data_IF_560527272482
#
_entry.id   IF_560527272482
#
_cell.length_a   1.000
_cell.length_b   1.000
_cell.length_c   1.000
_cell.angle_alpha   90.00
_cell.angle_beta   90.00
_cell.angle_gamma   90.00
#
_symmetry.space_group_name_H-M   'P 1'
#
loop_
_entity.id
_entity.type
_entity.pdbx_description
1 polymer ?
#
# COMPACT_ATOMS: atom_id res chain seq x y z
N UNK A 1 8.29 3.41 -7.07
CA UNK A 1 9.29 2.06 -7.97
C UNK A 1 10.07 3.43 -8.66
N UNK A 2 11.28 3.12 -9.33
CA UNK A 2 12.23 3.65 -9.82
C UNK A 2 11.77 2.91 -11.70
N UNK A 3 12.58 3.82 -12.02
CA UNK A 3 13.08 3.96 -13.64
C UNK A 3 14.35 4.19 -14.30
N UNK A 4 14.51 3.27 -15.07
CA UNK A 4 16.19 3.82 -15.84
C UNK A 4 15.45 4.86 -17.22
N UNK A 5 14.22 5.76 -16.84
CA UNK A 5 14.21 6.83 -17.65
C UNK A 5 14.67 8.19 -17.01
N UNK A 6 14.89 8.85 -17.59
CA UNK A 6 15.12 10.79 -17.66
C UNK A 6 13.78 11.64 -17.89
N UNK A 7 13.47 12.65 -16.78
CA UNK A 7 12.94 13.33 -17.27
C UNK A 7 12.38 14.23 -18.26
N UNK A 8 13.40 14.04 -19.72
CA UNK A 8 13.62 14.62 -20.74
C UNK A 8 13.15 13.81 -21.95
N UNK A 9 12.59 12.18 -21.01
CA UNK A 9 12.51 11.16 -22.20
C UNK A 9 11.08 11.26 -21.96
N UNK A 10 10.42 11.22 -20.43
CA UNK A 10 8.91 11.30 -20.44
C UNK A 10 8.35 12.45 -20.89
N UNK A 11 9.11 13.90 -20.57
CA UNK A 11 8.56 14.73 -20.88
C UNK A 11 7.58 15.48 -21.92
N UNK A 12 8.60 14.59 -23.59
CA UNK A 12 7.39 14.95 -24.76
C UNK A 12 6.21 13.81 -24.59
N UNK A 13 6.44 12.94 -24.01
CA UNK A 13 5.10 11.96 -23.91
C UNK A 13 4.19 11.90 -23.06
N UNK A 14 4.26 13.28 -21.94
CA UNK A 14 3.54 12.78 -20.51
C UNK A 14 2.28 12.39 -20.88
N UNK A 15 1.75 13.24 -21.94
CA UNK A 15 0.22 13.25 -22.05
C UNK A 15 -0.19 11.56 -22.63
N UNK A 16 0.53 11.15 -23.41
CA UNK A 16 0.07 9.96 -23.68
C UNK A 16 0.43 8.78 -22.89
N UNK A 17 1.60 9.11 -21.86
CA UNK A 17 1.43 8.23 -20.78
C UNK A 17 0.28 8.74 -19.66
N UNK A 18 0.03 9.31 -19.65
CA UNK A 18 -1.32 9.83 -18.79
C UNK A 18 -2.63 8.86 -19.49
N UNK A 19 -2.81 8.70 -20.32
CA UNK A 19 -3.76 8.27 -21.26
C UNK A 19 -3.40 6.39 -20.71
N UNK A 20 -2.12 6.32 -21.35
CA UNK A 20 -2.32 4.72 -21.42
C UNK A 20 -2.39 4.43 -19.33
N UNK A 21 -1.54 5.10 -18.49
CA UNK A 21 -2.22 5.01 -17.24
C UNK A 21 -3.59 5.10 -16.86
N UNK A 22 -4.36 5.81 -17.47
CA UNK A 22 -5.41 5.80 -17.23
C UNK A 22 -6.63 4.32 -18.26
N UNK A 23 -6.09 4.26 -19.05
CA UNK A 23 -6.38 2.81 -20.22
C UNK A 23 -5.84 1.62 -19.13
N UNK A 24 -5.25 1.27 -18.48
CA UNK A 24 -4.65 0.13 -17.76
C UNK A 24 -4.91 0.53 -16.04
N UNK A 25 -5.60 1.04 -16.00
CA UNK A 25 -5.53 1.58 -13.91
C UNK A 25 -7.20 2.18 -13.84
N UNK A 26 -8.05 1.54 -13.77
CA UNK A 26 -9.42 2.26 -13.28
C UNK A 26 -9.46 3.06 -12.30
N UNK A 27 -9.51 4.31 -12.08
CA UNK A 27 -9.86 5.52 -11.22
C UNK A 27 -11.32 5.63 -10.72
N UNK A 28 -11.61 6.85 -9.45
CA UNK A 28 -12.58 6.85 -9.35
C UNK A 28 -13.22 5.98 -8.32
N UNK A 29 -14.73 6.60 -7.93
CA UNK A 29 -15.51 6.06 -6.88
C UNK A 29 -16.30 4.52 -8.04
N UNK A 30 -16.23 3.27 -7.27
CA UNK A 30 -17.00 2.33 -7.82
C UNK A 30 -16.36 1.65 -9.06
N UNK A 31 -14.76 2.48 -9.52
CA UNK A 31 -14.01 1.68 -10.11
C UNK A 31 -13.49 0.28 -10.03
N UNK A 32 -13.61 -0.29 -11.18
CA UNK A 32 -13.25 -1.84 -11.36
C UNK A 32 -12.50 -2.57 -12.55
N UNK A 33 -12.04 -3.21 -12.11
CA UNK A 33 -11.08 -4.00 -13.27
C UNK A 33 -11.37 -5.28 -13.00
N UNK A 34 -12.52 -6.02 -14.21
CA UNK A 34 -12.60 -7.53 -14.20
C UNK A 34 -11.46 -8.34 -14.55
N UNK A 35 -11.57 -9.44 -14.51
CA UNK A 35 -10.44 -10.71 -14.70
C UNK A 35 -9.66 -10.83 -14.16
N UNK A 36 -9.08 -9.88 -13.11
CA UNK A 36 -8.04 -10.09 -12.16
C UNK A 36 -7.90 -10.85 -11.06
N UNK A 37 -9.48 -10.64 -10.42
CA UNK A 37 -9.52 -11.81 -9.36
C UNK A 37 -11.16 -12.17 -9.40
N UNK A 38 -11.93 -13.34 -9.30
CA UNK A 38 -13.54 -13.56 -8.75
C UNK A 38 -13.63 -13.39 -7.10
N UNK A 39 -14.77 -13.85 -6.72
CA UNK A 39 -14.45 -13.63 -5.90
C UNK A 39 -14.54 -14.94 -5.01
N UNK A 40 -14.34 -15.99 -5.20
CA UNK A 40 -13.72 -17.00 -4.71
C UNK A 40 -12.11 -17.10 -4.12
N UNK A 41 -11.06 -16.27 -5.42
CA UNK A 41 -9.64 -16.16 -5.08
C UNK A 41 -9.67 -14.85 -3.77
N UNK A 42 -10.76 -13.73 -3.72
CA UNK A 42 -10.34 -12.88 -2.76
C UNK A 42 -10.26 -13.03 -1.50
N UNK A 43 -10.18 -14.15 -1.41
CA UNK A 43 -10.35 -14.73 0.47
C UNK A 43 -8.47 -15.48 0.32
N UNK A 44 -8.03 -15.64 -0.73
CA UNK A 44 -6.61 -15.90 -1.05
C UNK A 44 -5.83 -14.92 -1.28
N UNK A 45 -6.25 -13.77 -1.60
CA UNK A 45 -5.71 -12.20 -1.85
C UNK A 45 -5.86 -11.92 -0.10
N UNK A 46 -6.12 -12.22 0.36
CA UNK A 46 -6.61 -11.92 1.92
C UNK A 46 -5.72 -12.38 2.59
N UNK A 47 -5.38 -13.66 2.06
CA UNK A 47 -4.48 -14.92 2.87
C UNK A 47 -3.07 -14.33 2.87
N UNK A 48 -2.75 -14.33 1.52
CA UNK A 48 -1.34 -14.13 1.05
C UNK A 48 -0.96 -13.01 0.35
N UNK A 49 -1.54 -11.70 0.63
CA UNK A 49 -1.18 -10.41 0.35
C UNK A 49 -0.67 -10.16 -0.78
N UNK A 50 0.53 -9.67 -0.96
CA UNK A 50 1.79 -10.10 -2.18
C UNK A 50 2.19 -10.48 -2.76
N UNK A 51 2.04 -11.92 -2.24
CA UNK A 51 2.45 -13.14 -2.59
C UNK A 51 1.37 -13.50 -3.35
N UNK A 52 -0.15 -12.86 -3.29
CA UNK A 52 -1.08 -14.22 -4.25
C UNK A 52 -0.50 -13.17 -5.46
N UNK A 53 -0.10 -11.76 -5.94
CA UNK A 53 0.05 -10.72 -6.75
C UNK A 53 1.60 -11.80 -7.58
N UNK A 54 2.22 -12.13 -6.78
CA UNK A 54 3.72 -13.07 -6.88
C UNK A 54 3.32 -14.22 -7.81
N UNK A 55 2.70 -15.05 -7.65
CA UNK A 55 2.05 -16.50 -7.74
C UNK A 55 1.27 -15.90 -8.93
N UNK A 56 0.50 -15.29 -9.36
CA UNK A 56 -0.59 -14.65 -10.64
C UNK A 56 0.44 -13.75 -11.52
N UNK A 57 1.70 -13.85 -11.39
CA UNK A 57 2.73 -12.85 -12.42
C UNK A 57 2.52 -11.56 -12.59
N UNK A 58 1.91 -10.77 -11.40
CA UNK A 58 1.49 -9.34 -11.34
C UNK A 58 2.93 -8.76 -10.39
N UNK A 59 3.76 -9.83 -9.85
CA UNK A 59 5.19 -8.91 -9.19
C UNK A 59 6.15 -9.86 -9.41
N UNK A 60 7.17 -9.82 -9.17
CA UNK A 60 8.31 -10.14 -9.31
C UNK A 60 9.04 -10.28 -7.74
N UNK A 61 10.04 -11.40 -7.43
CA UNK A 61 10.46 -11.49 -5.77
C UNK A 61 10.66 -10.30 -5.00
N UNK A 62 11.40 -9.37 -5.99
CA UNK A 62 12.37 -7.86 -5.61
C UNK A 62 11.13 -7.51 -4.93
N UNK A 63 9.75 -7.49 -5.29
CA UNK A 63 8.90 -6.58 -5.00
C UNK A 63 8.61 -6.78 -3.38
N UNK A 64 8.29 -8.22 -3.38
CA UNK A 64 8.01 -8.39 -2.11
C UNK A 64 8.61 -8.83 -1.08
N UNK A 65 9.95 -8.49 -1.38
CA UNK A 65 11.23 -8.08 -0.43
C UNK A 65 11.00 -6.57 -0.54
N UNK A 66 10.92 -5.79 -0.91
CA UNK A 66 10.55 -4.35 -1.07
C UNK A 66 9.44 -4.06 -0.31
N UNK A 67 8.40 -4.74 0.18
CA UNK A 67 7.46 -4.27 0.71
C UNK A 67 7.64 -4.63 2.50
N UNK A 68 6.74 -3.56 3.19
CA UNK A 68 6.37 -3.60 4.42
C UNK A 68 5.99 -5.30 5.15
N UNK A 69 6.34 -5.77 6.08
CA UNK A 69 6.54 -7.35 6.29
C UNK A 69 6.35 -8.40 5.13
N UNK A 70 6.82 -7.67 4.22
CA UNK A 70 7.18 -8.49 2.74
C UNK A 70 5.40 -9.03 2.05
N UNK A 71 4.64 -7.81 2.41
CA UNK A 71 3.61 -6.92 1.70
C UNK A 71 2.82 -8.48 2.53
N UNK A 72 2.53 -9.38 3.48
CA UNK A 72 1.56 -10.06 4.15
C UNK A 72 1.94 -10.37 5.59
N UNK A 73 0.53 -9.56 6.49
CA UNK A 73 0.81 -9.87 7.87
C UNK A 73 0.13 -11.21 7.93
N UNK A 74 1.01 -12.10 8.26
CA UNK A 74 0.54 -13.48 9.20
C UNK A 74 -0.46 -13.50 10.03
N UNK A 75 -1.33 -14.26 10.34
CA UNK A 75 -2.73 -14.57 11.69
C UNK A 75 -4.18 -13.66 10.85
N UNK A 76 -4.12 -12.98 9.49
CA UNK A 76 -5.01 -13.00 8.75
C UNK A 76 -5.95 -13.84 8.79
N UNK A 77 -7.12 -13.39 8.65
CA UNK A 77 -8.71 -14.71 8.89
C UNK A 77 -9.64 -14.28 7.76
N UNK A 78 -9.52 -14.60 6.91
CA UNK A 78 -10.67 -14.30 6.10
C UNK A 78 -11.89 -14.47 6.18
N UNK A 79 -12.46 -15.75 7.16
CA UNK A 79 -13.63 -16.08 7.16
C UNK A 79 -14.10 -15.34 8.30
N UNK A 80 -13.28 -14.49 8.90
CA UNK A 80 -14.07 -13.19 9.48
C UNK A 80 -14.62 -11.86 8.73
N UNK A 81 -13.89 -11.79 7.38
CA UNK A 81 -14.73 -10.82 6.48
C UNK A 81 -15.86 -11.29 5.78
N UNK A 82 -17.04 -10.49 6.02
CA UNK A 82 -18.90 -11.06 5.42
C UNK A 82 -18.62 -11.20 4.18
N UNK A 83 -20.01 -11.22 3.93
CA UNK A 83 -20.24 -11.26 2.28
C UNK A 83 -20.89 -10.42 1.91
N UNK A 84 -21.26 -9.36 2.26
CA UNK A 84 -21.28 -7.75 2.50
C UNK A 84 -19.88 -7.07 1.86
N UNK A 85 -18.92 -7.34 2.56
CA UNK A 85 -17.64 -6.85 2.74
C UNK A 85 -16.54 -7.45 1.41
N UNK A 86 -17.38 -8.63 0.98
CA UNK A 86 -16.48 -9.75 0.22
C UNK A 86 -17.20 -8.65 -1.30
N UNK A 87 -18.49 -8.70 -1.14
CA UNK A 87 -19.25 -8.23 -2.33
C UNK A 87 -18.88 -6.66 -2.22
N UNK A 88 -18.41 -5.63 -1.47
CA UNK A 88 -17.70 -4.44 -1.41
C UNK A 88 -16.40 -4.29 -2.12
N UNK A 89 -15.78 -5.32 -1.91
CA UNK A 89 -14.17 -5.45 -2.47
C UNK A 89 -14.25 -6.12 -4.19
N UNK A 90 -15.36 -6.91 -4.34
CA UNK A 90 -15.31 -7.31 -5.38
C UNK A 90 -15.26 -6.20 -6.76
N UNK A 91 -13.92 -7.19 -7.34
CA UNK A 91 -13.90 -5.98 -8.94
C UNK A 91 -12.91 -4.73 -8.30
N UNK A 92 -12.62 -4.31 -7.08
CA UNK A 92 -11.77 -3.49 -6.95
C UNK A 92 -10.22 -3.91 -6.63
N UNK A 93 -9.68 -4.83 -6.66
CA UNK A 93 -8.22 -4.89 -6.55
C UNK A 93 -7.64 -4.63 -8.52
N UNK A 94 -6.70 -4.05 -7.97
CA UNK A 94 -5.81 -3.07 -9.11
C UNK A 94 -6.84 -1.80 -9.75
N UNK A 95 -7.65 -1.32 -8.46
CA UNK A 95 -8.17 -0.36 -8.38
C UNK A 95 -6.92 1.35 -7.62
N UNK A 96 -7.35 2.23 -8.10
CA UNK A 96 -6.75 3.71 -7.25
C UNK A 96 -8.21 4.21 -6.61
N UNK A 97 -8.98 4.15 -7.13
CA UNK A 97 -10.25 4.85 -6.18
C UNK A 97 -9.81 6.77 -6.13
N UNK A 98 -10.82 7.21 -5.17
CA UNK A 98 -11.10 8.28 -5.42
C UNK A 98 -10.49 8.82 -4.00
N UNK A 99 -10.80 10.17 -3.40
CA UNK A 99 -10.55 11.33 -1.77
C UNK A 99 -8.83 11.29 -2.60
N UNK A 100 -7.59 11.13 -1.50
CA UNK A 100 -6.64 11.44 -2.09
C UNK A 100 -5.44 10.07 -2.36
N UNK A 101 -6.23 9.06 -3.39
CA UNK A 101 -5.55 8.16 -4.05
C UNK A 101 -5.18 8.57 -5.35
N UNK A 102 -4.26 8.13 -5.52
CA UNK A 102 -3.51 8.67 -6.96
C UNK A 102 -2.46 7.90 -7.31
N UNK A 103 -1.90 7.88 -9.06
CA UNK A 103 -0.61 7.93 -8.91
C UNK A 103 0.20 8.60 -9.80
N UNK A 104 1.16 8.88 -9.38
CA UNK A 104 1.91 9.99 -9.71
C UNK A 104 3.14 9.85 -10.46
N UNK A 105 3.92 10.32 -11.60
CA UNK A 105 5.09 9.93 -12.29
C UNK A 105 5.47 11.29 -11.83
N UNK A 106 6.75 11.46 -11.43
CA UNK A 106 7.46 12.10 -10.61
C UNK A 106 8.92 12.11 -11.28
N UNK A 107 9.34 12.89 -11.18
CA UNK A 107 11.00 13.94 -11.29
C UNK A 107 11.78 13.49 -9.73
N UNK A 108 12.61 12.96 -9.98
CA UNK A 108 13.79 13.13 -8.22
C UNK A 108 14.46 14.67 -8.84
N UNK A 109 13.77 15.42 -7.82
CA UNK A 109 14.42 17.18 -8.40
C UNK A 109 15.77 16.86 -7.31
N UNK A 110 16.18 16.70 -6.29
CA UNK A 110 17.20 16.72 -5.58
C UNK A 110 18.18 15.59 -4.52
N UNK A 111 19.20 15.51 -4.43
CA UNK A 111 19.36 14.20 -3.69
C UNK A 111 19.72 15.17 -2.30
N UNK A 112 19.66 14.45 -1.28
CA UNK A 112 19.84 15.22 0.35
C UNK A 112 20.83 13.95 0.93
N UNK A 113 20.49 12.97 0.83
CA UNK A 113 21.71 12.04 1.13
C UNK A 113 21.99 11.14 -0.06
N UNK A 114 23.56 11.34 -0.68
CA UNK A 114 23.99 10.31 -1.40
C UNK A 114 24.17 9.02 -1.27
N UNK A 115 24.34 8.52 -0.09
CA UNK A 115 24.54 6.98 0.23
C UNK A 115 23.41 6.47 -0.34
N UNK A 116 22.45 6.59 0.91
CA UNK A 116 20.71 6.40 1.00
C UNK A 116 20.33 6.33 -0.47
N UNK A 117 20.34 7.38 -1.21
CA UNK A 117 19.88 7.41 -2.53
C UNK A 117 20.32 6.26 -3.53
N UNK A 118 21.61 6.37 -3.54
CA UNK A 118 22.29 5.21 -4.41
C UNK A 118 22.16 3.63 -4.07
N UNK A 119 21.85 3.55 -3.07
CA UNK A 119 21.04 2.05 -2.11
C UNK A 119 20.04 2.13 -2.23
N UNK A 120 19.17 3.17 -2.61
CA UNK A 120 17.69 3.14 -3.13
C UNK A 120 17.36 3.11 -4.94
N UNK A 121 18.73 3.32 -5.36
CA UNK A 121 18.68 3.64 -6.62
C UNK A 121 18.31 5.09 -7.35
N UNK A 122 18.27 5.99 -6.25
CA UNK A 122 17.96 6.90 -6.44
C UNK A 122 19.26 8.40 -7.34
N UNK A 123 18.67 8.60 -8.52
CA UNK A 123 19.31 10.16 -8.96
C UNK A 123 18.86 10.84 -8.98
N UNK A 124 19.19 12.46 -9.04
CA UNK A 124 18.72 13.78 -10.10
C UNK A 124 18.08 13.21 -11.41
N UNK A 125 17.40 13.78 -11.62
CA UNK A 125 16.45 13.88 -12.57
C UNK A 125 15.64 12.70 -13.19
N UNK A 126 15.92 11.37 -12.26
CA UNK A 126 15.32 10.18 -12.65
C UNK A 126 13.97 10.31 -12.75
N UNK A 127 12.64 9.67 -13.07
CA UNK A 127 11.63 9.50 -13.23
C UNK A 127 11.05 8.48 -12.47
N UNK A 128 10.53 8.38 -11.57
CA UNK A 128 10.00 7.59 -10.19
C UNK A 128 8.60 7.89 -10.83
N UNK A 129 7.83 6.58 -9.96
CA UNK A 129 6.30 6.28 -9.75
C UNK A 129 5.68 6.34 -8.45
N UNK A 130 5.24 6.90 -7.97
CA UNK A 130 4.53 6.89 -6.81
C UNK A 130 2.99 6.71 -6.74
N UNK A 131 2.64 4.86 -6.10
CA UNK A 131 0.86 4.87 -5.88
C UNK A 131 0.23 5.24 -4.52
N UNK A 132 -0.34 5.73 -4.31
CA UNK A 132 -1.05 5.78 -3.28
C UNK A 132 -2.51 5.47 -3.29
N UNK A 133 -1.92 4.56 -2.37
CA UNK A 133 -4.00 3.98 -2.33
C UNK A 133 -3.87 2.50 -1.18
N UNK A 134 -5.42 2.60 -0.88
CA UNK A 134 -5.94 1.55 0.16
C UNK A 134 -6.41 0.14 -0.24
N UNK A 135 -7.44 -0.44 1.09
CA UNK A 135 -8.14 -1.15 0.87
C UNK A 135 -8.83 -0.88 0.09
N UNK A 136 -9.37 0.02 -0.78
CA UNK A 136 -11.07 0.13 -1.65
C UNK A 136 -12.09 -0.02 -0.54
N UNK A 137 -13.26 -0.18 -0.69
CA UNK A 137 -14.59 -0.44 0.08
C UNK A 137 -14.19 -1.42 0.53
N UNK A 138 -13.49 -2.89 0.55
CA UNK A 138 -13.17 -4.11 1.54
C UNK A 138 -13.26 -3.55 2.81
N UNK A 139 -11.67 -2.95 3.04
CA UNK A 139 -11.00 -2.23 4.68
C UNK A 139 -11.92 -1.04 4.94
N UNK A 140 -12.49 -0.19 4.20
CA UNK A 140 -13.80 0.43 4.96
C UNK A 140 -14.66 -0.52 5.56
N UNK A 141 -15.16 -1.67 4.58
CA UNK A 141 -16.54 -1.91 5.17
C UNK A 141 -16.08 -2.77 7.08
N UNK A 142 -14.59 -3.30 6.57
CA UNK A 142 -13.82 -4.13 8.02
C UNK A 142 -13.93 -3.06 9.15
N UNK A 143 -13.38 -1.67 8.51
CA UNK A 143 -13.44 -0.48 9.32
C UNK A 143 -14.79 -0.31 10.42
N UNK A 144 -15.64 0.17 9.54
CA UNK A 144 -17.43 0.43 9.54
C UNK A 144 -17.86 -1.03 10.72
N UNK A 145 -17.38 -2.38 9.82
CA UNK A 145 -18.54 -3.19 10.78
C UNK A 145 -17.92 -3.47 12.05
N UNK A 146 -16.54 -2.83 12.18
CA UNK A 146 -16.04 -3.21 13.62
C UNK A 146 -16.48 -2.21 14.86
N UNK A 147 -16.13 -0.71 13.89
CA UNK A 147 -17.03 0.20 14.63
C UNK A 147 -18.36 0.01 15.56
N UNK A 148 -19.16 0.09 14.56
CA UNK A 148 -20.12 -0.85 14.99
C UNK A 148 -20.26 -1.50 16.50
N UNK A 149 -19.49 -2.43 16.39
CA UNK A 149 -19.57 -3.28 17.47
C UNK A 149 -18.89 -2.80 18.44
N UNK A 150 -17.83 -1.59 18.27
CA UNK A 150 -17.43 -0.80 19.13
C UNK A 150 -18.30 -0.37 20.13
N UNK A 151 -19.52 0.97 19.29
CA UNK A 151 -20.09 1.51 19.38
C UNK A 151 -21.26 1.23 20.24
N UNK A 152 -21.51 -0.18 20.17
CA UNK A 152 -22.45 -0.70 20.95
C UNK A 152 -21.84 -1.62 22.14
N UNK A 153 -20.91 -2.09 22.08
CA UNK A 153 -20.51 -2.79 23.18
C UNK A 153 -19.63 -2.25 24.08
N UNK A 154 -18.76 -1.26 23.56
CA UNK A 154 -17.38 -0.58 24.35
C UNK A 154 -17.53 0.71 24.88
N UNK A 155 -18.47 1.43 24.48
CA UNK A 155 -18.61 2.86 25.26
C UNK A 155 -18.67 2.72 26.56
N UNK A 156 -17.81 3.79 27.52
CA UNK A 156 -18.10 3.60 28.63
C UNK A 156 -18.29 5.21 29.32
N UNK A 157 -18.46 5.48 30.03
CA UNK A 157 -18.82 7.07 30.44
C UNK A 157 -17.47 7.57 30.85
N UNK A 158 -16.18 7.31 31.00
CA UNK A 158 -15.03 7.75 31.18
C UNK A 158 -14.43 7.91 30.24
N UNK A 159 -14.80 7.60 28.89
CA UNK A 159 -13.99 7.68 27.59
C UNK A 159 -14.13 9.50 27.01
N UNK A 160 -13.45 10.01 26.72
CA UNK A 160 -13.24 11.74 26.24
C UNK A 160 -14.17 11.58 25.24
N UNK A 161 -14.61 10.75 24.11
CA UNK A 161 -15.20 10.82 23.17
C UNK A 161 -15.78 9.39 22.72
N UNK A 162 -16.53 9.31 22.59
CA UNK A 162 -17.55 7.47 22.24
C UNK A 162 -16.98 7.26 21.10
N UNK A 163 -16.46 8.13 20.22
CA UNK A 163 -15.34 7.38 18.98
C UNK A 163 -14.15 6.83 19.24
N UNK A 164 -13.83 6.90 20.41
CA UNK A 164 -12.65 5.83 20.98
C UNK A 164 -12.54 4.64 21.85
N UNK A 165 -14.25 4.14 21.07
CA UNK A 165 -14.64 2.79 22.32
C UNK A 165 -13.88 1.94 21.56
N UNK A 166 -13.27 1.01 22.26
CA UNK A 166 -12.59 0.23 21.73
C UNK A 166 -12.29 -1.28 22.65
N UNK A 167 -12.84 -2.64 21.98
CA UNK A 167 -12.14 -3.70 23.04
C UNK A 167 -10.93 -4.14 23.71
N UNK A 168 -10.40 -4.93 24.74
CA UNK A 168 -9.34 -5.09 25.10
C UNK A 168 -8.48 -5.82 23.78
N UNK A 169 -6.86 -5.62 23.37
CA UNK A 169 -6.14 -6.01 22.60
C UNK A 169 -6.22 -7.65 22.93
N UNK A 170 -6.48 -8.32 23.77
CA UNK A 170 -6.39 -9.67 24.25
C UNK A 170 -8.01 -10.44 23.94
N UNK A 171 -9.11 -9.68 24.30
CA UNK A 171 -10.70 -9.93 24.24
C UNK A 171 -10.94 -10.62 22.80
N UNK A 172 -11.60 -11.57 22.39
CA UNK A 172 -12.46 -12.21 21.37
C UNK A 172 -12.74 -11.29 20.76
N UNK A 173 -13.31 -10.14 20.92
CA UNK A 173 -13.77 -8.87 19.81
C UNK A 173 -12.54 -8.34 19.69
N UNK A 174 -11.00 -7.91 20.01
CA UNK A 174 -10.17 -7.72 19.73
C UNK A 174 -9.38 -8.10 18.77
N UNK A 175 -8.93 -9.23 19.06
CA UNK A 175 -8.36 -10.48 18.24
C UNK A 175 -9.10 -10.57 17.04
N UNK A 176 -10.64 -10.96 17.26
CA UNK A 176 -10.82 -10.68 15.48
C UNK A 176 -11.01 -9.70 14.86
N UNK A 177 -11.18 -8.28 15.34
CA UNK A 177 -10.94 -7.22 14.72
C UNK A 177 -9.68 -7.01 14.14
N UNK A 178 -8.88 -7.68 14.83
CA UNK A 178 -6.87 -7.66 14.15
C UNK A 178 -6.96 -8.32 13.01
N UNK A 179 -7.44 -9.68 13.29
CA UNK A 179 -7.02 -10.52 11.69
C UNK A 179 -7.90 -10.09 10.84
N UNK A 180 -9.33 -9.35 11.06
CA UNK A 180 -9.98 -8.81 9.97
C UNK A 180 -9.23 -8.24 9.22
N UNK A 181 -8.76 -7.19 10.14
CA UNK A 181 -7.69 -6.00 9.89
C UNK A 181 -6.79 -6.27 9.09
N UNK A 182 -6.03 -7.08 9.34
CA UNK A 182 -4.47 -7.89 8.38
C UNK A 182 -4.74 -8.69 7.26
N UNK A 183 -6.22 -9.07 7.36
CA UNK A 183 -7.38 -9.51 5.87
C UNK A 183 -7.29 -8.47 4.81
N UNK A 184 -7.73 -7.52 5.67
CA UNK A 184 -7.78 -6.51 4.12
C UNK A 184 -6.34 -5.46 4.36
N UNK A 185 -5.30 -5.63 5.39
CA UNK A 185 -3.87 -5.19 4.72
C UNK A 185 -3.32 -6.16 3.83
N UNK A 186 -3.38 -7.68 3.49
CA UNK A 186 -3.07 -8.17 2.93
C UNK A 186 -3.79 -7.97 1.42
N UNK A 187 -5.11 -7.52 1.23
CA UNK A 187 -5.85 -6.79 0.01
C UNK A 187 -5.07 -5.66 -0.49
N UNK A 188 -4.48 -4.76 0.78
CA UNK A 188 -4.07 -3.50 0.01
C UNK A 188 -2.87 -3.75 -0.41
N UNK A 189 -1.70 -4.76 -0.06
CA UNK A 189 -0.57 -4.86 -0.70
C UNK A 189 -0.59 -5.76 -2.11
N UNK A 190 -1.52 -6.36 -2.00
CA UNK A 190 -1.50 -7.52 -3.13
C UNK A 190 -2.41 -6.12 -4.09
N UNK A 191 -3.20 -5.25 -4.02
CA UNK A 191 -3.69 -4.25 -4.89
C UNK A 191 -2.41 -3.02 -5.27
N UNK A 192 -2.16 -2.99 -4.29
CA UNK A 192 -1.08 -2.12 -4.77
C UNK A 192 0.20 -3.21 -6.05
N UNK A 193 0.65 -3.87 -5.80
CA UNK A 193 1.06 -4.71 -6.60
C UNK A 193 0.24 -5.21 -8.35
N UNK A 194 -0.19 -5.27 -8.41
CA UNK A 194 -1.64 -5.22 -9.16
C UNK A 194 -1.39 -3.98 -9.88
N UNK A 195 -1.67 -2.62 -9.25
CA UNK A 195 -1.35 -1.40 -9.72
C UNK A 195 0.01 -1.68 -10.23
N UNK A 196 0.78 -1.49 -9.91
CA UNK A 196 2.15 -1.55 -10.45
C UNK A 196 2.83 -2.27 -11.38
N UNK A 197 2.39 -3.43 -11.69
CA UNK A 197 2.07 -4.23 -12.87
C UNK A 197 1.31 -3.18 -13.79
N UNK A 198 0.34 -3.17 -13.71
CA UNK A 198 -0.31 -2.18 -14.73
C UNK A 198 0.32 -0.78 -15.08
N UNK A 199 0.60 -0.38 -13.90
CA UNK A 199 2.15 0.95 -14.50
C UNK A 199 3.23 0.51 -15.54
N UNK A 200 3.59 -0.89 -15.06
CA UNK A 200 5.01 -1.28 -16.08
C UNK A 200 4.48 -1.63 -16.97
N UNK A 201 3.32 -2.00 -17.63
CA UNK A 201 2.51 -2.36 -18.58
C UNK A 201 2.56 -0.86 -19.65
N UNK A 202 1.77 -0.39 -18.79
CA UNK A 202 1.60 1.42 -19.50
C UNK A 202 3.08 1.92 -19.74
N UNK A 203 3.67 2.00 -19.14
CA UNK A 203 5.54 2.71 -19.46
C UNK A 203 5.55 1.83 -21.01
N UNK A 204 5.87 0.43 -20.82
CA UNK A 204 6.40 -0.40 -21.61
C UNK A 204 5.46 -0.44 -23.17
N UNK A 205 3.79 0.16 -23.44
CA UNK A 205 3.21 0.35 -24.36
C UNK A 205 3.89 1.74 -25.23
N UNK A 206 4.13 3.14 -24.38
CA UNK A 206 4.87 4.41 -24.68
C UNK A 206 6.27 4.28 -25.19
N UNK A 207 7.16 3.50 -23.98
CA UNK A 207 8.69 3.14 -24.69
C UNK A 207 8.65 1.84 -24.76
N UNK A 208 8.06 1.55 -26.23
CA UNK A 208 8.39 0.08 -27.11
C UNK A 208 9.38 -0.53 -27.44
N UNK A 209 10.60 0.74 -27.73
CA UNK A 209 12.21 0.98 -28.18
C UNK A 209 13.07 0.71 -27.16
N UNK A 210 12.71 0.20 -26.78
CA UNK A 210 13.00 0.50 -25.15
C UNK A 210 13.06 -0.44 -23.67
N UNK A 211 14.25 -0.97 -23.60
CA UNK A 211 14.37 -2.08 -22.41
C UNK A 211 14.14 -0.85 -20.61
N UNK A 212 12.58 -1.50 -20.75
CA UNK A 212 12.61 -0.88 -19.33
C UNK A 212 12.94 -1.58 -18.11
N UNK A 213 13.59 -0.94 -17.21
CA UNK A 213 14.17 -1.45 -16.05
C UNK A 213 13.08 -0.91 -14.57
N UNK A 214 12.52 -1.47 -13.75
CA UNK A 214 11.32 -0.85 -13.37
C UNK A 214 11.68 -1.68 -11.80
N UNK A 215 12.31 -0.88 -10.62
CA UNK A 215 12.03 -1.91 -9.46
C UNK A 215 11.19 -1.12 -8.40
N UNK A 216 10.16 -2.00 -7.65
CA UNK A 216 10.15 -1.33 -6.30
C UNK A 216 11.16 -0.80 -5.13
N UNK A 217 11.00 0.46 -4.70
CA UNK A 217 11.87 0.85 -3.65
C UNK A 217 11.42 0.60 -2.45
N UNK A 218 10.18 0.88 -2.26
CA UNK A 218 9.53 0.41 -0.74
C UNK A 218 8.27 0.78 -0.91
N UNK A 219 7.15 -0.43 -0.46
CA UNK A 219 5.75 -0.24 0.11
C UNK A 219 5.63 -0.81 1.57
N UNK A 220 5.10 0.83 2.05
CA UNK A 220 4.61 1.31 3.35
C UNK A 220 3.60 1.32 3.65
N UNK A 221 2.90 1.10 4.62
CA UNK A 221 1.92 1.23 5.35
C UNK A 221 1.43 2.68 6.26
N UNK A 222 0.63 2.95 6.18
CA UNK A 222 0.36 4.59 6.80
C UNK A 222 -0.68 4.51 7.97
N UNK A 223 -1.83 3.63 7.69
CA UNK A 223 -3.22 3.13 8.50
C UNK A 223 -3.36 1.55 8.60
N UNK A 224 -2.28 1.30 9.83
CA UNK A 224 -1.99 -0.15 10.14
C UNK A 224 -1.88 0.04 12.12
N UNK A 225 -2.35 -1.29 12.70
CA UNK A 225 -1.71 -1.36 13.85
C UNK A 225 -1.12 -2.84 13.62
N UNK A 226 0.01 -2.78 14.43
CA UNK A 226 1.16 -3.81 14.15
C UNK A 226 1.89 -4.22 15.72
N UNK A 227 1.62 -5.57 15.66
CA UNK A 227 2.49 -6.18 17.15
C UNK A 227 3.85 -5.75 16.89
N UNK A 228 4.76 -4.69 17.35
CA UNK A 228 5.88 -4.73 17.22
C UNK A 228 6.48 -4.63 18.63
N UNK A 229 7.82 -5.18 18.62
CA UNK A 229 9.23 -5.15 19.79
C UNK A 229 9.32 -3.40 19.64
N UNK A 230 9.61 -2.70 21.11
CA UNK A 230 9.76 -1.69 21.37
C UNK A 230 11.23 -1.50 22.47
N UNK A 231 12.16 -1.25 22.79
CA UNK A 231 12.84 -0.62 24.03
C UNK A 231 12.44 0.57 24.35
N UNK A 232 11.71 0.40 25.28
CA UNK A 232 11.38 1.69 26.04
C UNK A 232 12.09 1.52 27.84
N UNK A 233 12.77 2.82 27.84
CA UNK A 233 13.86 2.83 28.96
C UNK A 233 15.01 2.05 29.92
N UNK A 234 15.42 1.10 28.31
CA UNK A 234 16.21 0.00 28.62
C UNK A 234 15.34 -1.56 28.60
N UNK A 235 14.27 -1.42 28.64
CA UNK A 235 13.84 -2.88 28.76
C UNK A 235 12.84 -2.99 27.55
N UNK A 236 12.49 -4.06 26.63
CA UNK A 236 12.24 -4.73 25.56
C UNK A 236 11.10 -5.30 25.70
N UNK A 237 9.91 -4.48 25.27
CA UNK A 237 8.32 -4.96 25.28
C UNK A 237 7.82 -4.85 23.69
N UNK A 238 6.52 -6.11 23.84
CA UNK A 238 5.43 -6.27 22.99
C UNK A 238 4.83 -5.03 23.05
N UNK A 239 3.86 -4.36 21.86
CA UNK A 239 3.18 -3.46 22.01
C UNK A 239 2.21 -3.49 20.56
N UNK A 240 0.93 -3.08 20.77
CA UNK A 240 0.43 -3.02 19.34
C UNK A 240 0.25 -1.83 19.45
N UNK A 241 0.79 -1.44 18.31
CA UNK A 241 1.41 0.22 17.99
C UNK A 241 0.20 0.30 16.94
N UNK A 242 -0.61 1.15 17.31
CA UNK A 242 -1.63 2.33 16.55
C UNK A 242 -0.78 3.20 15.33
N UNK A 243 -1.34 2.90 14.00
CA UNK A 243 -0.66 4.16 13.01
C UNK A 243 -1.87 4.47 11.98
N UNK A 244 -2.38 5.91 12.22
CA UNK A 244 -3.23 6.89 11.47
C UNK A 244 -2.95 7.70 10.50
N UNK A 245 -2.14 7.52 9.39
CA UNK A 245 -1.62 9.27 9.20
C UNK A 245 -0.46 8.87 9.34
N UNK A 246 0.00 7.67 9.82
CA UNK A 246 1.66 7.78 9.85
C UNK A 246 2.48 6.43 9.52
N UNK A 247 4.03 6.51 9.18
CA UNK A 247 4.37 5.34 8.78
C UNK A 247 5.72 4.43 9.74
N UNK A 248 5.82 3.59 9.27
CA UNK A 248 6.70 2.87 10.10
C UNK A 248 7.67 3.38 9.68
N UNK A 249 9.09 3.77 10.68
CA UNK A 249 10.70 4.28 10.68
C UNK A 249 11.61 3.75 11.38
N UNK A 250 11.58 2.53 11.03
CA UNK A 250 13.14 1.83 11.27
C UNK A 250 14.17 2.13 11.16
N UNK A 251 14.69 2.01 12.14
CA UNK A 251 16.33 2.30 11.72
C UNK A 251 17.32 1.46 11.20
N UNK A 252 18.70 1.62 10.88
CA UNK A 252 19.44 0.21 10.35
C UNK A 252 19.50 -0.83 11.27
N UNK A 253 20.29 -1.51 10.43
CA UNK A 253 20.24 -3.17 11.70
C UNK A 253 19.13 -4.11 11.63
N UNK A 254 17.85 -2.95 11.78
CA UNK A 254 16.81 -3.73 12.07
C UNK A 254 16.39 -5.07 11.14
N UNK A 255 16.17 -6.47 11.37
CA UNK A 255 16.05 -7.65 10.34
C UNK A 255 14.99 -8.00 10.04
N UNK A 256 13.30 -7.37 10.36
CA UNK A 256 12.33 -6.77 9.76
C UNK A 256 12.45 -5.95 8.24
N UNK A 257 13.46 -5.07 7.66
CA UNK A 257 14.16 -4.34 7.10
C UNK A 257 14.64 -4.96 5.57
N UNK A 258 14.23 -5.18 4.61
CA UNK A 258 14.86 -5.97 3.73
C UNK A 258 16.34 -6.03 3.57
N UNK A 259 16.86 -7.10 2.93
CA UNK A 259 18.54 -6.95 3.15
C UNK A 259 19.31 -5.75 2.26
N UNK A 260 18.96 -5.14 0.84
CA UNK A 260 18.99 -4.24 0.75
C UNK A 260 19.19 -2.87 1.56
N UNK A 261 18.40 -2.33 2.49
CA UNK A 261 18.19 -1.14 2.91
C UNK A 261 18.45 -1.24 4.13
N UNK A 262 19.03 -2.86 5.03
CA UNK A 262 19.12 -2.42 6.29
C UNK A 262 19.99 -2.00 6.74
N UNK A 263 21.08 -1.81 5.97
CA UNK A 263 22.45 -0.62 5.97
C UNK A 263 21.52 0.90 6.38
N UNK A 264 21.18 1.47 5.54
CA UNK A 264 20.38 2.70 5.67
C UNK A 264 19.07 2.85 6.50
N UNK A 265 18.77 1.70 6.76
CA UNK A 265 17.18 1.88 7.45
C UNK A 265 16.17 1.64 6.60
N UNK A 266 14.81 1.63 7.19
CA UNK A 266 13.29 1.62 6.05
C UNK A 266 13.61 2.83 5.24
N UNK A 267 13.42 2.79 4.20
CA UNK A 267 12.77 3.39 3.04
C UNK A 267 11.18 4.33 3.69
N UNK A 268 11.38 5.52 3.69
CA UNK A 268 9.97 5.76 3.75
C UNK A 268 9.46 7.10 3.32
N UNK A 269 8.59 6.27 2.30
CA UNK A 269 7.88 7.78 0.96
C UNK A 269 7.24 8.57 2.35
N UNK A 270 7.46 9.97 2.11
CA UNK A 270 6.70 11.20 2.60
C UNK A 270 5.60 11.58 1.10
N UNK A 271 4.46 11.95 1.48
CA UNK A 271 3.14 11.73 0.47
C UNK A 271 3.03 13.30 1.31
N UNK A 272 3.47 14.18 0.30
CA UNK A 272 3.15 15.66 -0.06
C UNK A 272 2.95 16.21 -1.41
N UNK A 273 1.76 16.30 -1.88
CA UNK A 273 1.51 17.00 -3.26
C UNK A 273 2.31 18.12 -3.36
N UNK A 274 3.49 18.50 -3.66
CA UNK A 274 4.13 19.53 -4.40
C UNK A 274 3.75 19.79 -6.09
N UNK A 275 3.79 20.89 -6.47
CA UNK A 275 2.72 20.60 -7.53
C UNK A 275 3.38 20.60 -8.99
N UNK A 276 5.02 19.94 -9.09
CA UNK A 276 5.43 19.89 -10.37
C UNK A 276 5.73 18.33 -10.78
N UNK A 277 4.62 17.60 -10.52
CA UNK A 277 4.15 16.25 -10.62
C UNK A 277 2.90 16.03 -11.97
N UNK A 278 2.81 14.92 -12.52
CA UNK A 278 1.87 14.40 -13.13
C UNK A 278 1.39 13.48 -12.45
N UNK A 279 -0.11 14.06 -12.18
CA UNK A 279 -1.11 13.02 -11.08
C UNK A 279 -1.99 12.58 -12.18
N UNK A 280 -2.24 11.28 -11.72
CA UNK A 280 -3.57 10.01 -11.90
C UNK A 280 -4.19 10.30 -11.61
N UNK A 281 -5.56 11.45 -10.65
CA UNK A 281 -6.26 11.18 -10.42
C UNK A 281 -7.48 11.68 -10.55
N UNK A 282 -8.90 11.02 -10.79
CA UNK A 282 -10.27 11.83 -10.86
C UNK A 282 -10.75 12.36 -9.81
N UNK A 283 -10.37 13.61 -9.82
CA UNK A 283 -10.91 14.75 -9.12
C UNK A 283 -12.76 15.02 -9.30
N UNK A 284 -13.78 14.32 -8.85
CA UNK A 284 -14.86 14.36 -8.07
C UNK A 284 -14.69 15.99 -8.46
N UNK A 285 -15.53 16.29 -9.52
CA UNK A 285 -16.41 18.18 -9.04
C UNK A 285 -17.42 17.47 -8.59
#
# INVERSE_FOLDING_TARGET
MTTNLTWEEVEPVKKELVEKLYEYIPVGVGGKLDGVCDRDHLRDVMLKGAGWALENGFAVQEDIDNCEENGCLKGADPSLISDRTIARGKGQLGTVGAGNHYIEVQRVDKILDEEKARVMDLHEGQVVVMIHTGSRGLGHQVADENMKVCSEKFVKESLPDKQLAAPSFHSEEGQKYLRAMYAAANFVWCNRQVIMHNVRRAFSDVFKDRKLETHLVYDVAHNIAKVEKHNIDGVEKEYIVHRKGATRAFGPGRQEISEKYRSIGQPNPHWWINGNSIICSRRNR
#
